data_IF_913690060291
#
_entry.id   IF_913690060291
#
_cell.length_a   1.000
_cell.length_b   1.000
_cell.length_c   1.000
_cell.angle_alpha   90.00
_cell.angle_beta   90.00
_cell.angle_gamma   90.00
#
_symmetry.space_group_name_H-M   'P 1'
#
loop_
_entity.id
_entity.type
_entity.pdbx_description
1 polymer ?
#
# COMPACT_ATOMS: atom_id res chain seq x y z
N UNK A 1 18.70 -1.16 -17.50
CA UNK A 1 18.89 -1.33 -16.04
C UNK A 1 17.95 -1.46 -14.91
N UNK A 2 18.30 -1.35 -13.85
CA UNK A 2 17.47 -1.81 -12.61
C UNK A 2 17.74 -0.47 -12.45
N UNK A 3 16.95 0.73 -12.12
CA UNK A 3 17.00 1.78 -11.21
C UNK A 3 16.68 1.31 -10.17
N UNK A 4 18.22 1.10 -9.40
CA UNK A 4 18.32 0.95 -7.76
C UNK A 4 18.20 2.34 -6.86
N UNK A 5 16.43 2.45 -6.73
CA UNK A 5 16.29 3.86 -5.70
C UNK A 5 16.90 3.40 -3.94
N UNK A 6 17.22 4.13 -3.66
CA UNK A 6 17.95 3.62 -2.22
C UNK A 6 16.61 3.71 -1.20
N UNK A 7 16.54 3.17 -0.33
CA UNK A 7 15.56 3.33 0.80
C UNK A 7 15.17 4.94 1.33
N UNK A 8 16.21 5.76 1.31
CA UNK A 8 16.19 7.15 1.34
C UNK A 8 15.86 8.04 0.38
N UNK A 9 15.63 7.12 -0.38
CA UNK A 9 15.33 8.06 -2.60
C UNK A 9 13.80 8.95 -2.19
N UNK A 10 14.03 10.30 -2.17
CA UNK A 10 12.88 10.44 -2.20
C UNK A 10 11.77 10.31 -3.71
N UNK A 11 12.63 9.75 -4.60
CA UNK A 11 11.69 9.28 -5.64
C UNK A 11 11.04 7.56 -5.34
N UNK A 12 11.74 7.04 -4.20
CA UNK A 12 11.29 5.93 -3.80
C UNK A 12 9.51 5.83 -3.74
N UNK A 13 8.72 5.06 -4.04
CA UNK A 13 7.04 5.31 -4.16
C UNK A 13 6.89 5.78 -3.10
N UNK A 14 7.32 4.66 -1.76
CA UNK A 14 7.10 4.98 -0.28
C UNK A 14 7.41 5.84 0.40
N UNK A 15 8.48 6.59 0.46
CA UNK A 15 8.91 7.73 0.79
C UNK A 15 7.89 8.91 0.23
N UNK A 16 7.25 9.00 -1.37
CA UNK A 16 5.94 9.64 -1.54
C UNK A 16 4.81 9.50 -1.03
N UNK A 17 4.59 8.17 -0.47
CA UNK A 17 3.25 7.89 -0.16
C UNK A 17 3.54 8.61 1.60
N UNK A 18 4.40 8.28 1.99
CA UNK A 18 5.02 8.36 3.47
C UNK A 18 4.70 10.17 3.64
N UNK A 19 5.30 10.87 2.62
CA UNK A 19 5.26 12.46 2.76
C UNK A 19 4.06 13.08 2.42
N UNK A 20 3.19 12.20 1.71
CA UNK A 20 1.53 12.70 1.33
C UNK A 20 1.12 12.39 2.84
N UNK A 21 1.16 11.87 3.37
CA UNK A 21 0.21 11.15 4.74
C UNK A 21 1.43 11.93 6.00
N UNK A 22 2.77 12.31 5.66
CA UNK A 22 3.23 13.37 6.76
C UNK A 22 2.23 14.69 6.23
N UNK A 23 2.09 15.36 5.24
CA UNK A 23 1.29 16.49 4.71
C UNK A 23 -0.71 16.19 5.49
N UNK A 24 -0.64 15.10 5.66
CA UNK A 24 -2.37 15.14 6.04
C UNK A 24 -2.10 15.33 7.60
N UNK A 25 -0.94 14.47 8.69
CA UNK A 25 -0.76 15.01 9.78
C UNK A 25 -0.39 16.34 9.82
N UNK A 26 0.44 16.67 9.38
CA UNK A 26 0.92 18.70 9.32
C UNK A 26 -0.46 19.26 8.91
N UNK A 27 -1.21 18.93 8.67
CA UNK A 27 -2.88 19.84 8.01
C UNK A 27 -3.72 19.51 9.36
N UNK A 28 -3.80 18.50 9.76
CA UNK A 28 -4.60 17.95 10.35
C UNK A 28 -4.03 18.73 11.94
N UNK A 29 -3.15 18.54 12.38
CA UNK A 29 -2.47 19.40 12.90
C UNK A 29 -2.53 21.04 13.60
N UNK A 30 -2.12 21.28 12.23
CA UNK A 30 -1.82 23.40 11.97
C UNK A 30 -3.36 23.93 12.08
N UNK A 31 -4.49 22.74 11.37
CA UNK A 31 -5.42 23.58 11.08
C UNK A 31 -6.49 22.47 12.03
N UNK A 32 -7.00 22.38 12.91
CA UNK A 32 -7.92 21.60 13.82
C UNK A 32 -9.48 22.16 13.52
N UNK A 33 -9.42 23.39 13.20
CA UNK A 33 -10.92 23.20 12.82
C UNK A 33 -11.09 23.78 10.83
N UNK A 34 -10.43 23.06 10.65
CA UNK A 34 -10.66 22.62 8.69
C UNK A 34 -11.81 22.66 8.09
N UNK A 35 -12.36 21.34 8.85
CA UNK A 35 -14.19 20.64 8.44
C UNK A 35 -15.01 21.81 8.91
N UNK A 36 -14.82 23.11 9.70
CA UNK A 36 -15.73 23.63 10.12
C UNK A 36 -15.87 24.74 8.67
N UNK A 37 -14.90 25.08 8.59
CA UNK A 37 -14.39 26.32 8.05
C UNK A 37 -14.78 26.22 6.02
N UNK A 38 -14.53 24.48 5.97
CA UNK A 38 -14.56 24.23 4.54
C UNK A 38 -15.41 23.09 3.83
N UNK A 39 -16.11 23.43 3.40
CA UNK A 39 -17.36 22.32 3.66
C UNK A 39 -16.75 20.76 2.69
N UNK A 40 -15.72 20.64 2.37
CA UNK A 40 -14.82 19.75 1.67
C UNK A 40 -14.09 19.24 2.61
N UNK A 41 -13.70 19.36 3.69
CA UNK A 41 -13.48 18.54 4.96
C UNK A 41 -14.72 18.09 6.18
N UNK A 42 -15.62 19.20 5.94
CA UNK A 42 -16.96 18.42 6.90
C UNK A 42 -16.98 17.17 6.91
N UNK A 43 -16.85 16.63 5.34
CA UNK A 43 -17.21 14.67 5.61
C UNK A 43 -16.45 13.78 6.12
N UNK A 44 -14.79 14.85 6.30
CA UNK A 44 -14.22 13.68 7.34
C UNK A 44 -14.63 13.14 8.37
N UNK A 45 -15.09 14.69 9.05
CA UNK A 45 -15.52 14.37 10.65
C UNK A 45 -16.93 13.03 10.82
N UNK A 46 -17.89 13.22 9.42
CA UNK A 46 -18.80 12.16 9.31
C UNK A 46 -18.46 10.80 9.35
N UNK A 47 -16.86 10.24 9.18
CA UNK A 47 -16.62 9.08 9.10
C UNK A 47 -15.81 8.72 10.36
N UNK A 48 -14.75 9.77 10.90
CA UNK A 48 -14.07 9.53 12.15
C UNK A 48 -13.84 11.01 12.99
N UNK A 49 -13.43 11.57 14.13
CA UNK A 49 -13.05 12.56 14.30
C UNK A 49 -11.40 13.07 13.75
N UNK A 50 -12.28 14.46 13.07
CA UNK A 50 -10.90 15.14 12.11
C UNK A 50 -9.38 14.94 12.86
N UNK A 51 -8.80 14.90 14.26
CA UNK A 51 -8.09 15.13 14.65
C UNK A 51 -7.04 13.05 14.52
N UNK A 52 -8.29 12.41 14.84
CA UNK A 52 -7.80 10.59 14.26
C UNK A 52 -7.09 10.44 12.61
N UNK A 53 -7.61 11.43 11.85
CA UNK A 53 -7.08 11.16 10.76
C UNK A 53 -5.89 11.45 10.53
N UNK A 54 -5.06 12.46 11.24
CA UNK A 54 -3.80 13.37 11.32
C UNK A 54 -3.03 12.19 11.89
N UNK A 55 -3.60 11.79 13.05
CA UNK A 55 -2.77 10.34 13.87
C UNK A 55 -2.47 9.04 13.27
N UNK A 56 -3.11 8.97 12.19
CA UNK A 56 -3.35 7.85 11.22
C UNK A 56 -2.51 7.98 10.51
N UNK A 57 -2.27 8.97 10.29
CA UNK A 57 -1.45 9.66 9.12
C UNK A 57 -0.03 9.49 9.44
N UNK A 58 0.45 10.15 10.19
CA UNK A 58 1.76 9.76 11.25
C UNK A 58 2.13 8.46 11.82
N UNK A 59 0.89 8.27 12.36
CA UNK A 59 1.91 6.51 12.38
C UNK A 59 1.67 5.34 11.28
N UNK A 60 1.03 5.58 10.37
CA UNK A 60 1.23 4.94 8.87
C UNK A 60 2.76 5.23 8.79
N UNK A 61 3.04 6.56 8.42
CA UNK A 61 4.16 7.06 7.84
C UNK A 61 5.34 6.79 8.71
N UNK A 62 5.49 6.68 10.13
CA UNK A 62 6.29 6.40 10.93
C UNK A 62 6.66 4.83 10.98
N UNK A 63 5.21 4.02 10.25
CA UNK A 63 5.18 2.87 9.97
C UNK A 63 6.15 2.40 8.73
N UNK A 64 5.87 3.44 7.44
CA UNK A 64 6.52 2.97 6.09
C UNK A 64 7.95 3.24 6.44
N UNK A 65 8.10 4.57 7.07
CA UNK A 65 9.55 5.25 6.95
C UNK A 65 10.96 4.00 7.69
N UNK A 66 10.27 3.23 8.83
CA UNK A 66 11.16 3.28 10.16
C UNK A 66 11.02 1.18 10.18
N UNK A 67 10.50 0.84 8.96
CA UNK A 67 10.26 -0.31 9.58
C UNK A 67 10.98 -1.22 8.06
N UNK A 68 11.59 -2.21 8.50
CA UNK A 68 12.65 -2.86 7.34
C UNK A 68 11.52 -3.60 6.02
N UNK A 69 12.29 -4.03 4.99
CA UNK A 69 11.73 -4.07 3.70
C UNK A 69 10.80 -5.39 3.81
N UNK A 70 11.74 -6.57 4.88
CA UNK A 70 10.96 -7.75 4.94
C UNK A 70 10.35 -7.98 6.24
N UNK A 71 9.84 -6.75 6.68
CA UNK A 71 8.87 -6.78 8.27
C UNK A 71 7.18 -6.80 7.40
N UNK A 72 7.01 -7.63 8.12
CA UNK A 72 5.19 -8.23 8.41
C UNK A 72 5.08 -6.47 8.53
N UNK A 73 5.00 -5.51 9.63
CA UNK A 73 4.84 -4.43 9.66
C UNK A 73 4.93 -3.52 8.72
N UNK A 74 5.80 -3.30 7.66
CA UNK A 74 5.79 -2.68 6.63
C UNK A 74 4.61 -3.08 5.56
N UNK A 75 4.33 -4.80 5.28
CA UNK A 75 3.23 -5.22 4.77
C UNK A 75 2.29 -4.15 5.58
N UNK A 76 1.78 -4.31 6.90
CA UNK A 76 0.36 -4.00 7.03
C UNK A 76 0.47 -2.22 7.12
N UNK A 77 1.84 -1.59 6.99
CA UNK A 77 1.79 -0.30 6.96
C UNK A 77 1.27 0.07 5.73
N UNK A 78 1.39 -0.43 4.58
CA UNK A 78 1.02 -0.53 3.10
C UNK A 78 -0.31 -0.60 3.32
N UNK A 79 -0.95 -1.33 3.39
CA UNK A 79 -2.35 -2.10 3.55
C UNK A 79 -3.01 -0.67 4.21
N UNK A 80 -2.48 -0.53 5.69
CA UNK A 80 -3.33 0.90 5.96
C UNK A 80 -3.19 2.26 5.43
N UNK A 81 -2.24 2.64 4.55
CA UNK A 81 -1.58 3.51 3.74
C UNK A 81 -2.82 3.15 3.00
N UNK A 82 -3.13 2.33 2.27
CA UNK A 82 -4.07 2.56 0.89
C UNK A 82 -5.27 2.23 1.56
N UNK A 83 -5.85 1.52 2.56
CA UNK A 83 -7.24 1.61 3.01
C UNK A 83 -7.22 3.68 3.65
N UNK A 84 -6.62 4.30 4.02
CA UNK A 84 -6.19 5.77 5.00
C UNK A 84 -6.62 6.61 3.62
N UNK A 85 -5.57 6.29 2.04
CA UNK A 85 -6.34 7.17 0.85
C UNK A 85 -7.18 6.83 0.27
N UNK A 86 -7.57 5.69 0.35
CA UNK A 86 -9.17 5.10 -0.16
C UNK A 86 -10.27 5.75 0.35
N UNK A 87 -10.38 6.35 2.33
CA UNK A 87 -10.76 6.50 3.05
C UNK A 87 -11.12 7.93 2.61
N UNK A 88 -9.83 8.87 2.59
CA UNK A 88 -9.71 10.33 2.54
C UNK A 88 -10.47 10.72 1.33
N UNK A 89 -10.26 9.68 -0.29
CA UNK A 89 -10.50 9.87 -1.50
C UNK A 89 -12.11 10.29 -1.54
N UNK A 90 -12.70 8.60 -0.92
CA UNK A 90 -14.08 8.55 -0.71
C UNK A 90 -14.33 10.30 0.13
N UNK A 91 -14.42 10.16 1.06
CA UNK A 91 -14.12 12.11 2.48
C UNK A 91 -14.37 12.73 1.20
N UNK A 92 -13.29 12.85 0.26
CA UNK A 92 -13.18 14.62 -0.36
C UNK A 92 -14.15 13.85 -1.51
N UNK A 93 -14.74 13.27 -1.84
CA UNK A 93 -15.75 12.43 -3.12
C UNK A 93 -17.03 12.98 -2.37
N UNK A 94 -17.46 12.72 -1.54
CA UNK A 94 -18.94 12.91 -0.41
C UNK A 94 -18.40 14.46 -0.22
N UNK A 95 -17.71 15.38 -0.44
CA UNK A 95 -17.62 16.44 0.21
C UNK A 95 -18.07 17.41 -1.44
N UNK A 96 -17.12 17.22 -1.96
CA UNK A 96 -17.33 18.23 -3.20
C UNK A 96 -17.28 17.36 -4.49
N UNK A 97 -17.68 16.24 -4.88
CA UNK A 97 -17.91 15.68 -5.67
C UNK A 97 -16.38 14.65 -6.53
N UNK A 98 -16.47 14.73 -7.63
CA UNK A 98 -14.93 13.83 -8.45
C UNK A 98 -14.15 15.08 -8.68
N UNK A 99 -13.27 15.22 -7.96
CA UNK A 99 -12.05 16.27 -8.52
C UNK A 99 -10.88 15.65 -8.56
N UNK A 100 -9.97 16.62 -9.13
CA UNK A 100 -8.94 16.12 -8.98
C UNK A 100 -8.05 15.54 -7.51
N UNK A 101 -8.34 16.15 -6.42
CA UNK A 101 -8.01 15.51 -5.29
C UNK A 101 -8.33 14.14 -4.73
N UNK A 102 -9.83 13.87 -5.15
CA UNK A 102 -10.02 12.36 -4.84
C UNK A 102 -9.56 11.16 -6.08
N UNK A 103 -9.25 11.69 -7.51
CA UNK A 103 -8.26 10.76 -8.32
C UNK A 103 -7.00 10.64 -7.96
N UNK A 104 -5.92 11.62 -6.98
CA UNK A 104 -4.92 12.03 -6.49
C UNK A 104 -5.22 10.63 -5.58
N UNK A 105 -5.91 10.82 -4.65
CA UNK A 105 -6.05 9.77 -3.34
C UNK A 105 -6.47 8.65 -3.73
N UNK A 106 -7.21 7.81 -4.64
CA UNK A 106 -7.55 6.73 -5.29
C UNK A 106 -5.94 6.38 -6.04
N UNK A 107 -5.19 7.12 -6.61
CA UNK A 107 -3.76 6.74 -7.43
C UNK A 107 -2.84 5.98 -6.50
N UNK A 108 -3.07 6.98 -4.90
CA UNK A 108 -2.11 6.79 -4.36
C UNK A 108 -2.54 5.76 -3.38
N UNK A 109 -3.97 5.44 -3.39
CA UNK A 109 -4.34 4.09 -2.36
C UNK A 109 -4.16 2.75 -3.59
N UNK A 110 -4.15 2.83 -4.61
CA UNK A 110 -3.55 1.98 -5.63
C UNK A 110 -1.96 1.67 -5.79
N UNK A 111 -1.18 3.07 -5.43
CA UNK A 111 -0.08 2.41 -5.63
C UNK A 111 0.70 1.87 -3.97
N UNK A 112 -0.31 2.54 -3.03
CA UNK A 112 -0.08 1.64 -1.87
C UNK A 112 0.00 0.02 -1.75
N UNK A 113 -1.39 -0.41 -2.31
CA UNK A 113 -1.82 -1.27 -2.28
C UNK A 113 -1.02 -2.66 -3.52
N UNK A 114 -0.14 -2.11 -4.50
CA UNK A 114 0.77 -2.10 -5.34
C UNK A 114 2.16 -2.99 -4.50
N UNK A 115 2.74 -1.75 -3.51
CA UNK A 115 3.54 -1.90 -3.07
C UNK A 115 3.13 -2.32 -1.81
N UNK A 116 2.27 -2.83 -0.85
CA UNK A 116 1.72 -3.82 -0.19
C UNK A 116 1.74 -5.43 -0.95
N UNK A 117 1.16 -5.66 -1.98
CA UNK A 117 1.74 -7.05 -2.83
C UNK A 117 2.79 -7.24 -3.27
N UNK A 118 3.55 -6.17 -3.27
CA UNK A 118 5.19 -6.49 -3.66
C UNK A 118 5.49 -6.83 -2.72
N UNK A 119 5.20 -5.97 -0.96
CA UNK A 119 6.09 -6.60 0.13
C UNK A 119 5.86 -8.24 0.34
N UNK A 120 4.19 -8.06 0.37
CA UNK A 120 4.24 -9.80 0.86
C UNK A 120 4.96 -10.64 0.31
N UNK A 121 4.82 -10.02 -1.33
CA UNK A 121 5.80 -11.50 -2.08
C UNK A 121 7.07 -11.34 -1.48
N UNK A 122 7.58 -10.09 -1.67
CA UNK A 122 8.94 -10.44 -0.87
C UNK A 122 8.97 -11.11 0.58
N UNK A 123 8.19 -11.08 1.46
CA UNK A 123 7.96 -11.28 3.02
C UNK A 123 7.97 -12.88 2.65
N UNK A 124 6.98 -13.69 1.87
CA UNK A 124 7.12 -14.84 1.61
C UNK A 124 8.12 -15.62 1.13
N UNK A 125 8.71 -15.15 0.26
CA UNK A 125 9.88 -15.41 -0.75
C UNK A 125 11.48 -15.59 0.05
N UNK A 126 11.38 -15.02 1.43
CA UNK A 126 12.07 -15.05 2.44
C UNK A 126 11.86 -16.05 3.37
N UNK A 127 10.40 -16.85 3.31
CA UNK A 127 9.92 -17.90 4.37
C UNK A 127 10.64 -19.47 3.81
N UNK A 128 11.39 -19.99 4.81
CA UNK A 128 12.20 -21.37 4.39
C UNK A 128 11.13 -22.44 3.84
N UNK A 129 10.09 -22.07 4.03
CA UNK A 129 8.94 -23.31 3.43
C UNK A 129 8.96 -22.58 2.03
N UNK A 130 8.72 -21.35 1.81
CA UNK A 130 8.54 -20.91 0.42
C UNK A 130 9.42 -21.07 -0.66
N UNK A 131 10.95 -21.00 -0.09
CA UNK A 131 12.18 -21.47 -0.82
C UNK A 131 12.42 -22.66 -1.22
N UNK A 132 11.78 -23.87 -0.08
CA UNK A 132 11.72 -25.42 -0.11
C UNK A 132 11.01 -25.50 -0.91
N UNK A 133 9.55 -24.97 -1.01
CA UNK A 133 8.61 -24.99 -2.17
C UNK A 133 9.02 -24.74 -3.93
N UNK A 134 9.78 -23.52 -4.21
CA UNK A 134 10.54 -22.83 -4.87
C UNK A 134 11.56 -23.88 -5.38
N UNK A 135 12.31 -24.28 -4.72
CA UNK A 135 13.41 -25.15 -5.35
C UNK A 135 12.91 -26.69 -5.40
N UNK A 136 12.06 -27.13 -4.45
CA UNK A 136 11.36 -28.47 -4.62
C UNK A 136 9.87 -28.39 -4.85
N UNK A 137 9.30 -28.33 -6.04
CA UNK A 137 8.07 -27.78 -6.10
C UNK A 137 7.13 -29.23 -5.94
N UNK A 138 6.15 -29.84 -5.14
CA UNK A 138 5.66 -30.71 -5.19
C UNK A 138 4.86 -30.93 -6.86
N UNK A 139 4.23 -32.23 -7.41
CA UNK A 139 4.15 -33.00 -8.16
C UNK A 139 3.04 -32.27 -8.65
N UNK A 140 2.05 -32.29 -7.98
CA UNK A 140 0.67 -31.16 -7.89
C UNK A 140 1.01 -29.85 -8.94
N UNK A 141 1.58 -28.99 -8.48
CA UNK A 141 2.17 -27.94 -8.56
C UNK A 141 2.72 -27.44 -9.90
N UNK A 142 3.61 -28.42 -10.32
CA UNK A 142 4.57 -29.07 -11.47
C UNK A 142 3.36 -29.26 -13.12
N UNK A 143 1.92 -29.82 -12.03
CA UNK A 143 1.59 -30.46 -13.22
C UNK A 143 0.67 -29.13 -13.60
N UNK A 144 0.22 -27.97 -12.26
CA UNK A 144 -0.78 -27.04 -12.55
C UNK A 144 0.22 -26.12 -13.41
N UNK A 145 1.50 -26.25 -13.16
CA UNK A 145 2.32 -25.37 -14.08
C UNK A 145 2.82 -25.37 -15.50
N UNK A 146 2.18 -26.65 -15.63
CA UNK A 146 2.66 -27.56 -17.09
C UNK A 146 4.18 -27.37 -17.48
N UNK A 147 4.80 -27.69 -16.16
CA UNK A 147 6.43 -27.65 -16.31
C UNK A 147 7.32 -29.31 -15.86
N UNK A 148 7.23 -29.95 -16.77
CA UNK A 148 7.51 -31.42 -16.39
C UNK A 148 7.49 -32.41 -17.61
N UNK A 149 7.99 -33.40 -17.18
CA UNK A 149 8.36 -34.04 -18.08
C UNK A 149 7.00 -35.09 -18.75
N UNK A 150 5.67 -34.65 -18.04
CA UNK A 150 4.13 -35.16 -18.51
C UNK A 150 4.23 -34.46 -19.67
N UNK A 151 4.72 -33.86 -20.52
CA UNK A 151 3.83 -33.56 -21.99
C UNK A 151 4.28 -34.44 -23.04
N UNK A 152 5.52 -35.46 -22.80
CA UNK A 152 5.68 -35.88 -23.94
C UNK A 152 5.11 -37.39 -24.04
N UNK A 153 4.38 -38.00 -22.60
CA UNK A 153 3.72 -39.28 -23.22
C UNK A 153 2.77 -39.06 -23.98
N UNK A 154 2.01 -38.49 -24.14
CA UNK A 154 0.76 -37.89 -24.80
C UNK A 154 0.44 -37.79 -26.25
N UNK A 155 2.02 -37.71 -26.85
CA UNK A 155 1.73 -37.41 -28.67
C UNK A 155 2.47 -38.87 -29.18
N UNK A 156 2.69 -40.51 -28.61
CA UNK A 156 2.86 -41.10 -29.65
C UNK A 156 1.54 -42.33 -29.22
N UNK A 157 0.64 -42.49 -29.10
CA UNK A 157 -0.70 -42.85 -28.85
C UNK A 157 -1.86 -42.73 -29.55
#
# INVERSE_FOLDING_TARGET
MPILLGRWDPLHPTNITAAVQLGWAFTVYHRPHLPELLPSYSRFTAICPWPVWGWVAFLVTLGLLFTSRSSGWRMLAHAVSGIYFAAAGTAFAAGVGLTTAVTTHFILAAISTVLWARTVVYWQSERVWWRRLVSRPPRWLRWLAKVGEYGREREDG
#
